data_IF_884001139206
#
_entry.id   IF_884001139206
#
_cell.length_a   1.000
_cell.length_b   1.000
_cell.length_c   1.000
_cell.angle_alpha   90.00
_cell.angle_beta   90.00
_cell.angle_gamma   90.00
#
_symmetry.space_group_name_H-M   'P 1'
#
loop_
_entity.id
_entity.type
_entity.pdbx_description
1 polymer ?
#
# COMPACT_ATOMS: atom_id res chain seq x y z
N UNK A 1 12.57 10.92 2.66
CA UNK A 1 11.66 10.76 1.67
C UNK A 1 11.95 12.01 0.82
N UNK A 2 11.72 10.94 -0.70
CA UNK A 2 11.89 12.65 -1.27
C UNK A 2 10.86 12.18 -2.30
N UNK A 3 10.06 13.53 -3.53
CA UNK A 3 9.13 13.66 -4.76
C UNK A 3 9.85 14.26 -5.68
N UNK A 4 9.73 14.20 -6.53
CA UNK A 4 10.38 15.17 -7.64
C UNK A 4 9.20 15.13 -8.76
N UNK A 5 9.21 16.09 -9.48
CA UNK A 5 7.88 16.18 -10.64
C UNK A 5 9.16 15.28 -12.05
N UNK A 6 8.06 15.27 -13.00
CA UNK A 6 8.48 14.78 -14.39
C UNK A 6 9.70 15.35 -15.12
N UNK A 7 10.01 17.00 -14.53
CA UNK A 7 11.00 17.72 -14.81
C UNK A 7 12.39 17.28 -14.02
N UNK A 8 12.67 16.61 -12.30
CA UNK A 8 13.24 16.97 -11.72
C UNK A 8 12.97 17.21 -10.70
N UNK A 9 12.15 18.36 -10.55
CA UNK A 9 12.00 19.33 -9.54
C UNK A 9 11.37 18.95 -8.37
N UNK A 10 11.72 19.39 -7.15
CA UNK A 10 11.19 18.65 -5.84
C UNK A 10 9.65 18.60 -5.94
N UNK A 11 8.72 18.31 -5.38
CA UNK A 11 7.67 18.54 -5.17
C UNK A 11 7.67 18.79 -3.82
N UNK A 12 6.55 19.84 -3.27
CA UNK A 12 6.93 20.17 -2.27
C UNK A 12 5.55 19.25 -0.92
N UNK A 13 5.86 19.08 -0.11
CA UNK A 13 4.60 18.28 0.85
C UNK A 13 3.32 19.69 1.07
N UNK A 14 2.11 18.59 0.77
CA UNK A 14 0.96 19.13 0.64
C UNK A 14 0.59 19.60 -0.90
N UNK A 15 1.61 19.76 -1.78
CA UNK A 15 0.60 19.90 -3.41
C UNK A 15 0.15 18.67 -3.79
N UNK A 16 -0.84 19.04 -4.14
CA UNK A 16 -2.16 17.74 -4.71
C UNK A 16 -2.14 18.01 -6.14
N UNK A 17 -1.58 19.24 -6.46
CA UNK A 17 -1.38 19.40 -8.16
C UNK A 17 -0.78 18.80 -8.97
N UNK A 18 0.11 18.57 -8.55
CA UNK A 18 1.28 17.69 -9.65
C UNK A 18 1.44 16.40 -9.32
N UNK A 19 0.57 15.85 -10.49
CA UNK A 19 -0.06 14.50 -10.54
C UNK A 19 1.28 13.66 -11.19
N UNK A 20 2.38 14.08 -11.34
CA UNK A 20 3.46 13.12 -12.27
C UNK A 20 4.99 12.94 -11.77
N UNK A 21 5.29 12.11 -11.65
CA UNK A 21 7.02 12.08 -11.16
C UNK A 21 7.61 11.10 -10.44
N UNK A 22 8.62 11.14 -9.29
CA UNK A 22 8.99 10.12 -8.69
C UNK A 22 8.84 10.43 -7.05
N UNK A 23 8.32 9.27 -6.20
CA UNK A 23 8.34 9.29 -5.31
C UNK A 23 9.10 8.25 -4.12
N UNK A 24 9.87 8.40 -2.51
CA UNK A 24 10.10 7.38 -2.34
C UNK A 24 9.79 7.69 -1.05
N UNK A 25 8.53 6.92 -0.49
CA UNK A 25 7.95 6.77 0.45
C UNK A 25 8.76 5.82 1.57
N UNK A 26 8.99 6.25 3.01
CA UNK A 26 9.30 5.52 3.78
C UNK A 26 8.42 5.77 5.39
N UNK A 27 7.53 5.23 5.66
CA UNK A 27 7.04 5.51 6.99
C UNK A 27 5.98 3.44 7.63
N UNK A 28 5.65 4.12 8.35
CA UNK A 28 4.57 3.02 8.63
C UNK A 28 3.11 3.02 8.42
N UNK A 29 2.55 1.99 8.43
CA UNK A 29 0.89 1.62 7.93
C UNK A 29 0.41 0.80 9.13
N UNK A 30 -0.33 1.52 10.31
CA UNK A 30 -0.69 0.09 11.14
C UNK A 30 0.66 -0.66 11.85
N UNK A 31 1.01 0.49 12.09
CA UNK A 31 2.94 -0.62 12.82
C UNK A 31 3.55 -1.00 11.79
N UNK A 32 3.22 -1.23 10.98
CA UNK A 32 4.37 -2.46 9.82
C UNK A 32 4.84 -1.46 8.94
N UNK A 33 6.01 -1.14 9.12
CA UNK A 33 7.33 -0.93 8.60
C UNK A 33 6.85 -0.82 6.80
N UNK A 34 6.57 0.49 6.20
CA UNK A 34 6.52 0.42 4.97
C UNK A 34 7.49 1.20 3.79
N UNK A 35 8.11 0.60 2.72
CA UNK A 35 8.89 1.37 1.76
C UNK A 35 8.30 1.71 0.29
N UNK A 36 7.49 2.67 -0.42
CA UNK A 36 6.98 2.72 -1.48
C UNK A 36 7.74 3.53 -2.43
N UNK A 37 7.82 3.11 -3.96
CA UNK A 37 8.35 3.45 -4.70
C UNK A 37 7.13 3.83 -5.74
N UNK A 38 6.87 4.96 -6.20
CA UNK A 38 6.30 5.64 -6.67
C UNK A 38 6.48 6.07 -8.01
N UNK A 39 7.07 5.78 -8.99
CA UNK A 39 7.36 6.15 -10.57
C UNK A 39 6.61 6.10 -11.67
N UNK A 40 5.65 7.44 -12.04
CA UNK A 40 4.56 7.10 -13.23
C UNK A 40 5.46 6.46 -14.27
N UNK A 41 6.62 7.23 -14.65
CA UNK A 41 7.16 7.06 -15.86
C UNK A 41 8.38 5.53 -15.86
N UNK A 42 8.05 5.09 -14.78
CA UNK A 42 9.23 4.15 -15.12
C UNK A 42 9.04 3.05 -16.45
N UNK A 43 9.91 2.62 -17.23
CA UNK A 43 9.81 2.29 -18.48
C UNK A 43 9.33 0.62 -18.14
N UNK A 44 9.18 0.06 -19.43
CA UNK A 44 8.36 -1.37 -19.79
C UNK A 44 8.93 -2.48 -18.98
N UNK A 45 11.04 -2.16 -18.42
CA UNK A 45 11.47 -2.83 -17.66
C UNK A 45 11.50 -3.23 -15.94
N UNK A 46 10.00 -2.03 -15.58
CA UNK A 46 9.68 -2.42 -14.41
C UNK A 46 10.72 -1.91 -12.86
N UNK A 47 10.68 -1.93 -11.83
CA UNK A 47 11.43 -1.69 -10.90
C UNK A 47 11.35 -0.48 -10.15
N UNK A 48 10.53 0.33 -10.37
CA UNK A 48 10.55 1.73 -10.15
C UNK A 48 8.74 1.99 -9.52
N UNK A 49 8.06 1.14 -9.95
CA UNK A 49 6.57 1.50 -10.02
C UNK A 49 6.12 -0.01 -8.91
N UNK A 50 6.05 -0.12 -7.90
CA UNK A 50 5.69 -0.83 -7.29
C UNK A 50 5.71 -1.12 -5.59
N UNK A 51 5.24 -1.23 -4.86
CA UNK A 51 5.20 -1.59 -3.61
C UNK A 51 6.38 -2.64 -2.92
N UNK A 52 7.14 -2.38 -1.86
CA UNK A 52 7.88 -3.42 -0.83
C UNK A 52 7.10 -3.25 0.54
N UNK A 53 6.73 -4.59 0.60
CA UNK A 53 6.25 -4.65 2.13
C UNK A 53 7.45 -5.51 2.89
N UNK A 54 7.74 -5.31 4.21
CA UNK A 54 8.81 -5.52 5.03
C UNK A 54 7.70 -6.41 6.00
N UNK A 55 7.85 -7.70 6.45
CA UNK A 55 6.92 -8.39 6.98
C UNK A 55 7.82 -8.27 8.45
N UNK A 56 7.49 -8.43 9.68
CA UNK A 56 7.92 -8.76 10.79
C UNK A 56 8.99 -9.90 10.78
N UNK A 57 8.91 -10.94 10.11
CA UNK A 57 9.82 -11.98 9.90
C UNK A 57 10.60 -12.03 9.17
N UNK A 58 11.37 -10.93 8.65
CA UNK A 58 11.93 -10.84 7.58
C UNK A 58 11.57 -10.87 5.95
N UNK A 59 10.52 -11.57 5.66
CA UNK A 59 9.81 -11.90 4.82
C UNK A 59 9.84 -10.31 3.77
N UNK A 60 9.80 -9.94 2.62
CA UNK A 60 9.37 -9.52 1.63
C UNK A 60 8.93 -9.82 0.77
N UNK A 61 7.33 -8.97 1.03
CA UNK A 61 6.20 -9.14 -0.52
C UNK A 61 6.75 -7.91 -1.15
N UNK A 62 7.09 -8.33 -2.88
CA UNK A 62 7.30 -7.21 -3.89
C UNK A 62 5.95 -7.39 -4.76
N UNK A 63 5.83 -6.05 -5.17
CA UNK A 63 4.62 -5.62 -6.29
C UNK A 63 5.33 -4.74 -6.90
N UNK A 64 5.37 -5.15 -8.63
CA UNK A 64 6.03 -4.51 -9.64
C UNK A 64 4.94 -4.34 -10.67
N UNK A 65 4.74 -3.55 -11.41
CA UNK A 65 4.16 -3.10 -12.59
C UNK A 65 5.20 -3.00 -14.42
N UNK A 66 5.13 -4.15 -14.67
CA UNK A 66 6.24 -4.53 -15.69
C UNK A 66 4.78 -4.72 -17.37
N UNK A 67 5.36 -3.64 -17.80
CA UNK A 67 4.66 -3.34 -19.05
C UNK A 67 3.25 -3.40 -18.54
N UNK A 68 2.56 -4.68 -19.25
CA UNK A 68 0.38 -4.76 -19.24
C UNK A 68 0.53 -5.64 -17.96
N UNK A 69 1.29 -6.45 -17.08
CA UNK A 69 1.90 -7.46 -16.25
C UNK A 69 2.04 -7.03 -14.95
N UNK A 70 1.25 -7.70 -13.85
CA UNK A 70 1.82 -7.42 -12.62
C UNK A 70 2.82 -8.62 -11.89
N UNK A 71 3.89 -8.47 -11.29
CA UNK A 71 4.79 -8.90 -10.80
C UNK A 71 4.79 -8.95 -9.37
N UNK A 72 4.52 -10.21 -8.74
CA UNK A 72 4.36 -10.29 -7.34
C UNK A 72 5.92 -11.24 -6.87
N UNK A 73 6.39 -11.09 -6.44
CA UNK A 73 7.86 -11.73 -5.55
C UNK A 73 7.47 -11.87 -4.50
N UNK A 74 7.49 -12.51 -3.45
CA UNK A 74 8.23 -13.51 -2.18
C UNK A 74 9.59 -13.80 -1.93
N UNK A 75 10.20 -12.54 -1.47
CA UNK A 75 11.27 -13.17 -0.90
C UNK A 75 11.46 -13.77 0.77
N UNK A 76 11.92 -14.73 0.98
CA UNK A 76 12.31 -15.02 1.99
C UNK A 76 13.71 -15.81 2.14
N UNK A 77 14.60 -14.94 2.86
CA UNK A 77 16.07 -14.98 3.17
C UNK A 77 16.88 -15.04 1.15
N UNK A 78 17.26 -16.09 1.52
CA UNK A 78 17.36 -16.44 -0.30
C UNK A 78 16.48 -17.26 -1.15
N UNK A 79 15.67 -17.39 -0.79
CA UNK A 79 14.54 -18.44 -2.04
C UNK A 79 13.47 -16.99 -1.90
N UNK A 80 12.99 -17.01 -3.40
CA UNK A 80 12.71 -15.76 -4.42
C UNK A 80 11.22 -17.17 -4.96
N UNK A 81 10.26 -16.58 -4.58
CA UNK A 81 9.13 -17.14 -5.54
C UNK A 81 8.18 -15.98 -6.36
N UNK A 82 8.62 -16.13 -7.46
CA UNK A 82 7.27 -15.27 -8.20
C UNK A 82 6.46 -15.65 -9.23
N UNK A 83 5.41 -14.79 -9.06
CA UNK A 83 3.95 -15.18 -9.77
C UNK A 83 4.27 -13.85 -11.26
N UNK A 84 3.45 -13.64 -12.11
CA UNK A 84 3.06 -13.13 -13.04
C UNK A 84 1.71 -13.13 -13.39
N UNK A 85 0.56 -11.72 -13.07
CA UNK A 85 -0.38 -11.99 -13.61
C UNK A 85 -0.38 -10.82 -14.54
N UNK A 86 -1.29 -11.15 -15.64
CA UNK A 86 -1.62 -10.56 -17.01
C UNK A 86 -2.77 -9.09 -16.68
N UNK A 87 -2.80 -7.92 -17.14
CA UNK A 87 -3.59 -7.46 -16.27
C UNK A 87 -3.12 -6.76 -15.13
N UNK A 88 -3.75 -5.82 -14.34
CA UNK A 88 -4.02 -5.29 -13.90
C UNK A 88 -4.24 -5.89 -12.32
N UNK A 89 -3.61 -6.35 -10.94
CA UNK A 89 -3.83 -6.74 -9.85
C UNK A 89 -5.44 -6.26 -9.08
N UNK A 90 -5.40 -5.26 -9.07
CA UNK A 90 -6.74 -4.52 -8.89
C UNK A 90 -7.95 -5.26 -9.91
N UNK A 91 -8.02 -5.07 -11.07
CA UNK A 91 -9.03 -5.72 -12.07
C UNK A 91 -9.60 -7.10 -11.61
N UNK A 92 -8.16 -7.88 -11.18
CA UNK A 92 -8.18 -9.36 -10.81
C UNK A 92 -9.36 -9.59 -9.53
N UNK A 93 -8.39 -8.45 -8.49
CA UNK A 93 -9.06 -8.29 -6.94
C UNK A 93 -10.68 -8.37 -7.37
N UNK A 94 -10.86 -7.34 -7.99
CA UNK A 94 -12.28 -6.63 -8.24
C UNK A 94 -13.19 -8.05 -9.37
N UNK A 95 -13.00 -8.18 -10.58
CA UNK A 95 -13.46 -9.74 -10.88
C UNK A 95 -13.94 -10.71 -10.01
N UNK A 96 -12.44 -11.18 -9.26
CA UNK A 96 -12.70 -12.40 -8.94
C UNK A 96 -13.22 -12.13 -7.14
N UNK A 97 -12.55 -10.96 -6.63
CA UNK A 97 -13.26 -11.58 -4.98
C UNK A 97 -14.18 -10.77 -4.65
N UNK A 98 -14.34 -9.74 -5.63
CA UNK A 98 -15.49 -8.39 -5.04
C UNK A 98 -16.73 -8.73 -6.10
N UNK A 99 -16.73 -8.64 -7.12
CA UNK A 99 -17.53 -9.17 -7.97
C UNK A 99 -18.20 -10.07 -8.88
N UNK A 100 -16.64 -10.95 -8.44
CA UNK A 100 -17.06 -12.27 -9.14
C UNK A 100 -18.04 -13.33 -8.45
N UNK A 101 -18.30 -14.54 -9.28
CA UNK A 101 -19.15 -15.67 -8.83
C UNK A 101 -18.83 -16.00 -8.06
N UNK A 102 -17.25 -16.08 -7.47
CA UNK A 102 -16.46 -16.69 -6.05
C UNK A 102 -16.19 -15.67 -5.38
N UNK A 103 -17.23 -14.17 -5.32
CA UNK A 103 -16.66 -13.19 -4.69
C UNK A 103 -16.62 -13.78 -2.90
N UNK A 104 -16.11 -13.05 -2.57
CA UNK A 104 -15.93 -13.10 -0.53
C UNK A 104 -17.15 -12.63 -0.01
N UNK A 105 -18.14 -12.03 -0.79
CA UNK A 105 -19.67 -11.77 -0.19
C UNK A 105 -20.31 -13.06 -0.09
N UNK A 106 -19.88 -14.13 -0.74
CA UNK A 106 -20.49 -15.08 -1.24
C UNK A 106 -19.86 -16.87 -0.43
N UNK A 107 -18.47 -16.68 -0.26
CA UNK A 107 -17.86 -17.46 -0.21
C UNK A 107 -17.13 -17.32 2.08
N UNK A 108 -17.11 -16.10 2.11
CA UNK A 108 -17.15 -16.29 3.39
C UNK A 108 -17.72 -14.67 3.69
N UNK A 109 -19.28 -14.69 3.73
CA UNK A 109 -19.71 -13.23 3.82
C UNK A 109 -19.62 -12.58 5.06
N UNK A 110 -19.16 -13.18 6.45
CA UNK A 110 -19.18 -12.89 7.54
C UNK A 110 -17.68 -12.48 7.62
N UNK A 111 -16.55 -12.69 6.51
CA UNK A 111 -15.41 -12.57 6.82
C UNK A 111 -15.32 -10.71 6.67
N UNK A 112 -16.28 -10.28 5.78
CA UNK A 112 -16.59 -8.69 5.40
C UNK A 112 -16.93 -7.98 6.62
N UNK A 113 -18.00 -8.40 7.10
CA UNK A 113 -18.44 -7.91 8.27
C UNK A 113 -17.25 -7.76 9.74
N UNK A 114 -16.62 -9.02 9.60
CA UNK A 114 -15.51 -9.34 10.76
C UNK A 114 -14.39 -8.07 10.55
N UNK A 115 -14.11 -8.04 9.14
CA UNK A 115 -13.45 -7.13 8.75
C UNK A 115 -12.93 -5.52 9.23
N UNK A 116 -14.52 -5.27 9.11
CA UNK A 116 -15.20 -3.96 8.58
C UNK A 116 -15.03 -3.49 10.25
N UNK A 117 -15.91 -4.75 11.06
CA UNK A 117 -15.99 -4.19 12.60
C UNK A 117 -14.25 -3.85 12.83
N UNK A 118 -13.40 -4.90 12.78
CA UNK A 118 -12.51 -4.93 13.17
C UNK A 118 -11.76 -3.29 12.68
N UNK A 119 -11.74 -2.64 11.57
CA UNK A 119 -11.90 -1.46 11.24
C UNK A 119 -11.81 -0.23 11.60
N UNK A 120 -13.49 -0.22 12.39
CA UNK A 120 -13.77 0.45 13.30
C UNK A 120 -13.60 0.60 14.55
N UNK A 121 -13.59 -0.89 14.67
CA UNK A 121 -12.62 -0.52 16.18
C UNK A 121 -11.27 0.52 16.21
N UNK A 122 -10.31 -0.13 15.43
CA UNK A 122 -9.08 0.67 15.14
C UNK A 122 -9.51 1.83 14.93
N UNK A 123 -10.52 2.46 14.22
CA UNK A 123 -10.25 4.18 13.67
C UNK A 123 -11.18 4.37 15.25
N UNK A 124 -11.72 3.80 16.15
CA UNK A 124 -12.23 4.47 17.21
C UNK A 124 -10.88 4.85 18.19
N UNK A 125 -10.36 3.53 18.08
CA UNK A 125 -8.71 3.60 18.98
C UNK A 125 -8.09 4.78 18.86
N UNK A 126 -7.74 4.73 17.07
CA UNK A 126 -7.23 6.15 17.01
C UNK A 126 -7.43 7.54 17.59
N UNK A 127 -9.24 7.75 16.82
CA UNK A 127 -9.48 8.76 17.78
C UNK A 127 -9.38 9.19 19.37
N UNK A 128 -9.74 7.75 19.80
CA UNK A 128 -9.42 7.89 20.89
C UNK A 128 -7.91 8.56 21.81
N UNK A 129 -7.20 8.04 20.85
CA UNK A 129 -5.96 8.11 21.47
C UNK A 129 -5.69 9.83 20.77
N UNK A 130 -6.01 10.06 19.57
CA UNK A 130 -5.83 11.51 19.45
C UNK A 130 -6.62 12.68 20.16
N UNK A 131 -7.78 12.14 21.04
CA UNK A 131 -8.60 12.96 21.76
C UNK A 131 -8.10 13.41 22.97
N UNK A 132 -7.71 11.81 23.72
CA UNK A 132 -6.31 12.02 24.90
C UNK A 132 -5.22 12.58 24.24
N UNK A 133 -4.48 12.72 23.15
CA UNK A 133 -3.54 13.34 22.92
C UNK A 133 -3.76 14.82 23.37
N UNK A 134 -4.83 14.88 22.58
CA UNK A 134 -4.99 16.56 22.18
C UNK A 134 -5.40 17.25 24.04
N UNK A 135 -6.17 16.81 24.38
CA UNK A 135 -6.59 16.97 26.15
C UNK A 135 -5.16 17.01 26.61
N UNK A 136 -4.00 15.86 26.68
CA UNK A 136 -3.08 16.20 27.22
C UNK A 136 -1.94 17.49 26.80
N UNK A 137 -1.81 18.27 25.53
CA UNK A 137 -1.55 19.19 25.10
C UNK A 137 -2.15 20.47 25.95
N UNK A 138 -3.10 20.64 26.26
CA UNK A 138 -4.06 21.57 26.36
C UNK A 138 -4.26 21.58 27.83
N UNK A 139 -3.76 20.40 28.65
CA UNK A 139 -3.71 20.80 29.97
C UNK A 139 -1.90 20.93 30.72
N UNK A 140 -1.07 20.80 29.71
CA UNK A 140 0.69 21.06 30.30
C UNK A 140 0.38 22.60 30.58
N UNK A 141 1.42 23.07 31.61
CA UNK A 141 1.36 24.85 32.22
C UNK A 141 2.36 24.87 31.17
#
# INVERSE_FOLDING_TARGET
MTARDRLGRDITQGDLITAEGEAHLQGRISGVPVNIWLNKYAGPAGGQKGLRLYLRDGRIIIHDRRGAEDVVELIDGDDIQRWTLPGAIYEHCLAERVLGAQSLFRCDPQEVSRTTQRRLDEVELLLNLQTTATWSALSAP
#
